data_IF_707657859032
#
_entry.id   IF_707657859032
#
_cell.length_a   1.000
_cell.length_b   1.000
_cell.length_c   1.000
_cell.angle_alpha   90.00
_cell.angle_beta   90.00
_cell.angle_gamma   90.00
#
_symmetry.space_group_name_H-M   'P 1'
#
loop_
_entity.id
_entity.type
_entity.pdbx_description
1 polymer ?
#
# COMPACT_ATOMS: atom_id res chain seq x y z
N UNK A 1 -15.95 -3.78 -8.12
CA UNK A 1 -15.11 -3.26 -8.70
C UNK A 1 -14.04 -4.05 -9.48
N UNK A 2 -13.54 -3.78 -10.44
CA UNK A 2 -12.79 -4.59 -11.72
C UNK A 2 -13.50 -6.02 -12.06
N UNK A 3 -14.61 -5.73 -12.49
CA UNK A 3 -15.47 -6.73 -13.00
C UNK A 3 -15.10 -6.91 -14.64
N UNK A 4 -14.84 -5.36 -15.36
CA UNK A 4 -14.33 -5.85 -16.84
C UNK A 4 -13.12 -6.09 -16.93
N UNK A 5 -12.79 -6.44 -15.63
CA UNK A 5 -10.85 -6.85 -15.87
C UNK A 5 -10.95 -8.03 -16.23
N UNK A 6 -11.57 -9.13 -15.73
CA UNK A 6 -11.67 -10.45 -14.91
C UNK A 6 -11.03 -11.65 -16.15
N UNK A 7 -10.94 -10.99 -17.62
CA UNK A 7 -11.28 -11.58 -18.62
C UNK A 7 -10.02 -11.01 -19.41
N UNK A 8 -8.89 -9.84 -18.84
CA UNK A 8 -7.95 -9.70 -18.90
C UNK A 8 -6.41 -9.81 -18.64
N UNK A 9 -5.63 -10.51 -19.62
CA UNK A 9 -4.30 -11.06 -18.70
C UNK A 9 -3.47 -10.13 -18.08
N UNK A 10 -3.04 -10.34 -16.92
CA UNK A 10 -3.12 -11.88 -16.32
C UNK A 10 -4.14 -12.40 -15.61
N UNK A 11 -5.41 -11.61 -15.78
CA UNK A 11 -6.35 -11.62 -14.49
C UNK A 11 -6.95 -13.05 -14.46
N UNK A 12 -6.86 -13.99 -15.62
CA UNK A 12 -7.61 -15.12 -15.68
C UNK A 12 -5.93 -16.45 -14.56
N UNK A 13 -5.10 -16.01 -14.76
CA UNK A 13 -4.07 -16.35 -13.96
C UNK A 13 -4.34 -16.58 -12.58
N UNK A 14 -4.25 -15.12 -11.94
CA UNK A 14 -4.36 -14.24 -10.88
C UNK A 14 -5.39 -14.88 -9.95
N UNK A 15 -6.40 -15.11 -11.07
CA UNK A 15 -7.98 -15.81 -10.61
C UNK A 15 -7.44 -17.60 -9.60
N UNK A 16 -6.85 -18.19 -10.49
CA UNK A 16 -6.58 -19.70 -10.27
C UNK A 16 -6.08 -19.24 -9.39
N UNK A 17 -4.53 -18.92 -9.30
CA UNK A 17 -3.72 -18.94 -8.18
C UNK A 17 -4.62 -18.32 -6.92
N UNK A 18 -5.64 -17.50 -6.86
CA UNK A 18 -6.46 -17.01 -5.72
C UNK A 18 -7.21 -18.43 -5.56
N UNK A 19 -7.51 -19.14 -6.08
CA UNK A 19 -8.84 -20.05 -6.03
C UNK A 19 -8.10 -20.77 -5.37
N UNK A 20 -6.94 -21.54 -5.72
CA UNK A 20 -5.96 -22.33 -5.12
C UNK A 20 -5.82 -22.28 -3.79
N UNK A 21 -5.53 -21.18 -3.77
CA UNK A 21 -5.57 -20.43 -1.73
C UNK A 21 -6.77 -20.31 -1.04
N UNK A 22 -7.51 -20.78 -2.03
CA UNK A 22 -9.13 -20.47 -0.85
C UNK A 22 -10.05 -19.30 -0.94
N UNK A 23 -9.68 -18.46 -2.16
CA UNK A 23 -10.24 -16.92 -2.36
C UNK A 23 -10.99 -17.10 -4.01
N UNK A 24 -12.53 -17.03 -3.57
CA UNK A 24 -13.55 -16.60 -4.63
C UNK A 24 -13.40 -15.22 -4.85
N UNK A 25 -12.35 -14.57 -5.73
CA UNK A 25 -12.24 -13.08 -6.18
C UNK A 25 -13.11 -13.02 -7.32
N UNK A 26 -13.62 -13.92 -7.79
CA UNK A 26 -14.73 -13.93 -8.89
C UNK A 26 -15.61 -13.41 -8.01
N UNK A 27 -16.49 -14.22 -7.11
CA UNK A 27 -17.78 -13.54 -6.30
C UNK A 27 -17.32 -12.58 -5.62
N UNK A 28 -16.07 -12.32 -5.26
CA UNK A 28 -15.70 -11.63 -4.53
C UNK A 28 -16.00 -10.07 -4.78
N UNK A 29 -15.07 -10.14 -6.02
CA UNK A 29 -15.28 -8.77 -7.12
C UNK A 29 -16.68 -8.70 -7.23
N UNK A 30 -17.74 -9.74 -7.64
CA UNK A 30 -19.11 -9.11 -8.14
C UNK A 30 -20.09 -8.95 -6.75
N UNK A 31 -19.78 -9.37 -5.60
CA UNK A 31 -20.54 -8.93 -5.22
C UNK A 31 -20.80 -7.09 -4.38
N UNK A 32 -20.52 -6.92 -3.02
CA UNK A 32 -20.77 -5.92 -2.44
C UNK A 32 -19.52 -5.39 -1.57
N UNK A 33 -19.42 -4.31 -1.35
CA UNK A 33 -18.62 -3.59 -0.63
C UNK A 33 -18.03 -4.58 0.92
N UNK A 34 -18.96 -4.65 1.29
CA UNK A 34 -19.42 -5.64 2.76
C UNK A 34 -18.05 -6.95 2.64
N UNK A 35 -18.15 -7.93 1.72
CA UNK A 35 -17.79 -9.25 0.96
C UNK A 35 -15.84 -8.78 0.59
N UNK A 36 -15.98 -7.57 0.26
CA UNK A 36 -14.28 -6.87 0.18
C UNK A 36 -13.75 -6.56 1.60
N UNK A 37 -14.44 -6.76 2.43
CA UNK A 37 -13.67 -5.61 3.51
C UNK A 37 -12.36 -6.50 4.16
N UNK A 38 -12.80 -7.75 4.54
CA UNK A 38 -11.86 -8.82 5.16
C UNK A 38 -10.63 -8.79 4.47
N UNK A 39 -9.55 -8.37 4.93
CA UNK A 39 -8.49 -8.28 4.83
C UNK A 39 -7.47 -9.19 3.74
N UNK A 40 -8.02 -10.70 3.82
CA UNK A 40 -7.70 -11.39 3.31
C UNK A 40 -7.95 -11.81 1.99
N UNK A 41 -9.36 -10.93 1.72
CA UNK A 41 -9.97 -10.80 0.60
C UNK A 41 -9.59 -9.47 -0.14
N UNK A 42 -9.49 -8.57 0.59
CA UNK A 42 -8.95 -7.37 -0.07
C UNK A 42 -7.98 -7.27 -0.66
N UNK A 43 -6.72 -7.57 0.14
CA UNK A 43 -5.28 -8.07 -0.65
C UNK A 43 -5.36 -8.17 -2.09
N UNK A 44 -5.88 -9.47 -1.82
CA UNK A 44 -6.03 -10.41 -3.22
C UNK A 44 -6.54 -9.67 -4.38
N UNK A 45 -7.74 -9.25 -4.02
CA UNK A 45 -8.31 -8.03 -4.62
C UNK A 45 -7.71 -6.73 -5.80
N UNK A 46 -7.19 -6.46 -4.23
CA UNK A 46 -6.19 -5.14 -4.79
C UNK A 46 -5.14 -5.46 -5.91
N UNK A 47 -4.32 -6.38 -5.71
CA UNK A 47 -3.42 -6.75 -6.39
C UNK A 47 -3.88 -7.47 -7.85
N UNK A 48 -5.08 -7.77 -7.43
CA UNK A 48 -5.39 -8.49 -9.08
C UNK A 48 -5.62 -7.57 -10.16
N UNK A 49 -6.73 -6.09 -9.35
CA UNK A 49 -6.56 -5.44 -10.25
C UNK A 49 -5.29 -4.52 -10.79
N UNK A 50 -5.14 -4.09 -9.79
CA UNK A 50 -4.08 -3.65 -9.51
C UNK A 50 -3.05 -3.69 -10.42
N UNK A 51 -2.57 -4.52 -10.76
CA UNK A 51 -1.79 -5.36 -11.40
C UNK A 51 -2.19 -5.57 -13.07
N UNK A 52 -3.22 -6.10 -13.50
CA UNK A 52 -3.73 -6.03 -14.55
C UNK A 52 -3.76 -4.55 -15.42
N UNK A 53 -4.27 -3.65 -14.21
CA UNK A 53 -4.34 -2.15 -14.71
C UNK A 53 -2.95 -1.83 -15.42
N UNK A 54 -1.87 -1.82 -14.53
CA UNK A 54 -0.52 -1.47 -14.45
C UNK A 54 0.11 -1.93 -15.75
N UNK A 55 0.13 -3.36 -15.64
CA UNK A 55 0.54 -3.92 -17.02
C UNK A 55 0.26 -3.18 -18.21
N UNK A 56 -1.63 -2.92 -18.31
CA UNK A 56 -2.24 -3.32 -19.67
C UNK A 56 -2.16 -1.64 -19.71
N UNK A 57 -1.64 -0.73 -19.36
CA UNK A 57 -0.96 0.42 -18.54
C UNK A 57 0.29 0.59 -19.77
N UNK A 58 0.83 -0.47 -18.96
CA UNK A 58 2.56 0.08 -19.53
C UNK A 58 2.85 -0.04 -20.91
N UNK A 59 1.94 -1.26 -20.90
CA UNK A 59 1.80 -1.61 -22.98
C UNK A 59 1.44 -0.58 -23.51
N UNK A 60 -0.23 0.17 -22.82
CA UNK A 60 -0.85 1.21 -24.06
C UNK A 60 -0.24 1.98 -24.34
N UNK A 61 0.89 2.51 -22.83
CA UNK A 61 1.89 3.85 -23.06
C UNK A 61 3.41 3.84 -23.07
N UNK A 62 3.80 2.99 -24.37
CA UNK A 62 5.34 2.40 -24.06
C UNK A 62 6.14 3.67 -24.79
N UNK A 63 5.92 4.78 -25.24
CA UNK A 63 6.96 6.10 -24.92
C UNK A 63 6.54 6.75 -23.70
N UNK A 64 6.10 6.72 -22.60
CA UNK A 64 5.91 7.02 -21.53
C UNK A 64 6.96 6.64 -20.58
N UNK A 65 7.82 7.73 -20.29
CA UNK A 65 9.41 7.88 -19.58
C UNK A 65 8.69 7.36 -18.25
N UNK A 66 8.64 5.83 -17.29
CA UNK A 66 8.34 5.79 -16.04
C UNK A 66 9.70 5.79 -15.16
N UNK A 67 9.88 6.82 -14.53
CA UNK A 67 10.68 7.18 -13.13
C UNK A 67 11.08 6.29 -12.37
N UNK A 68 9.75 6.01 -11.63
CA UNK A 68 9.92 5.01 -10.43
C UNK A 68 8.39 4.50 -10.23
N UNK A 69 7.98 3.39 -9.80
CA UNK A 69 7.02 3.21 -8.77
C UNK A 69 7.11 3.02 -7.70
N UNK A 70 6.18 3.08 -7.08
CA UNK A 70 5.44 3.37 -5.27
C UNK A 70 4.33 2.52 -5.20
N UNK A 71 4.03 2.01 -4.13
CA UNK A 71 2.80 1.42 -3.69
C UNK A 71 2.75 1.55 -2.14
N UNK A 72 1.18 1.41 -1.65
CA UNK A 72 0.99 1.89 -0.13
C UNK A 72 0.91 0.72 0.13
N UNK A 73 1.43 0.10 1.65
CA UNK A 73 1.13 -1.55 1.98
C UNK A 73 1.19 -2.46 1.36
N UNK A 74 -0.19 -3.02 0.79
CA UNK A 74 -0.16 -3.80 0.10
C UNK A 74 0.19 -3.83 -1.30
N UNK A 75 -0.48 -2.52 -1.83
CA UNK A 75 0.60 -1.42 -3.37
C UNK A 75 1.44 -1.87 -3.75
N UNK A 76 2.27 -2.68 -2.53
CA UNK A 76 4.12 -2.11 -3.09
C UNK A 76 4.46 -3.24 -3.40
N UNK A 77 3.34 -5.07 -3.38
CA UNK A 77 3.63 -6.06 -4.23
C UNK A 77 3.02 -5.96 -5.78
N UNK A 78 2.20 -5.13 -6.26
CA UNK A 78 1.45 -3.84 -7.27
C UNK A 78 3.16 -3.71 -8.00
N UNK A 79 3.17 -2.74 -7.32
CA UNK A 79 4.14 -2.04 -7.75
C UNK A 79 5.31 -3.15 -8.18
N UNK A 80 6.21 -3.66 -7.56
CA UNK A 80 7.09 -5.21 -8.21
C UNK A 80 6.58 -5.82 -8.91
N UNK A 81 5.00 -5.30 -9.24
CA UNK A 81 4.77 -6.30 -10.40
C UNK A 81 5.09 -5.75 -11.27
N UNK A 82 4.42 -4.65 -11.34
CA UNK A 82 4.55 -3.47 -12.23
C UNK A 82 6.17 -2.91 -12.77
N UNK A 83 7.13 -3.15 -12.20
CA UNK A 83 8.37 -2.80 -12.18
C UNK A 83 9.42 -4.41 -12.88
N UNK A 84 8.31 -5.35 -12.88
CA UNK A 84 8.80 -6.71 -13.55
C UNK A 84 9.51 -7.11 -12.48
N UNK A 85 9.67 -7.36 -11.20
CA UNK A 85 10.40 -7.72 -10.11
C UNK A 85 9.57 -8.79 -9.61
N UNK A 86 8.89 -8.86 -9.52
CA UNK A 86 7.65 -10.22 -9.21
C UNK A 86 7.18 -10.46 -10.25
N UNK A 87 7.22 -12.15 -10.57
CA UNK A 87 5.54 -12.73 -11.60
C UNK A 87 4.16 -11.94 -11.04
N UNK A 88 3.06 -11.76 -11.57
CA UNK A 88 1.59 -11.84 -10.96
C UNK A 88 1.73 -13.08 -10.29
N UNK A 89 1.65 -14.10 -10.34
CA UNK A 89 1.13 -15.09 -9.95
C UNK A 89 2.06 -15.86 -8.58
N UNK A 90 3.75 -15.26 -8.81
CA UNK A 90 4.13 -14.97 -7.38
C UNK A 90 3.73 -13.68 -6.41
N UNK A 91 3.42 -12.80 -6.50
CA UNK A 91 2.72 -12.07 -5.82
C UNK A 91 1.52 -11.98 -5.45
N UNK A 92 0.49 -12.87 -6.29
CA UNK A 92 -0.69 -13.34 -5.78
C UNK A 92 -0.42 -14.32 -4.35
N UNK A 93 0.49 -15.43 -4.97
CA UNK A 93 0.62 -16.41 -4.20
C UNK A 93 0.79 -15.62 -2.45
N UNK A 94 2.00 -14.72 -2.47
CA UNK A 94 2.41 -13.33 -1.35
C UNK A 94 1.33 -13.06 -0.80
N UNK A 95 0.32 -12.34 -1.56
CA UNK A 95 -0.23 -11.30 -1.17
C UNK A 95 -1.90 -12.11 -0.22
N UNK A 96 -2.16 -13.39 -1.01
CA UNK A 96 -3.35 -14.30 -0.41
C UNK A 96 -2.35 -14.98 0.88
N UNK A 97 -0.95 -15.46 1.08
CA UNK A 97 -0.62 -15.40 2.36
C UNK A 97 0.16 -14.40 3.77
N UNK A 98 0.32 -13.08 2.65
CA UNK A 98 -0.27 -11.81 3.55
C UNK A 98 -1.24 -11.78 4.16
N UNK A 99 -2.63 -11.16 3.60
CA UNK A 99 -4.21 -11.22 3.76
C UNK A 99 -4.23 -12.51 5.07
N UNK A 100 -4.03 -13.30 4.84
CA UNK A 100 -3.97 -14.28 5.91
C UNK A 100 -3.44 -14.31 6.77
N UNK A 101 -2.41 -14.30 6.73
CA UNK A 101 -1.23 -13.96 7.95
C UNK A 101 -1.87 -12.96 9.22
N UNK A 102 -2.18 -11.57 8.78
CA UNK A 102 -2.63 -10.14 8.87
C UNK A 102 -3.98 -10.69 9.62
N UNK A 103 -4.53 -11.37 8.76
CA UNK A 103 -6.27 -11.68 9.62
C UNK A 103 -6.17 -12.42 10.68
N UNK A 104 -5.04 -13.36 10.84
CA UNK A 104 -5.23 -13.93 11.62
C UNK A 104 -4.32 -13.27 13.25
N UNK A 105 -4.11 -12.15 13.07
CA UNK A 105 -3.54 -10.99 14.36
C UNK A 105 -4.65 -10.00 14.49
N UNK A 106 -5.78 -10.72 15.35
CA UNK A 106 -6.91 -10.02 15.84
C UNK A 106 -6.64 -9.07 16.82
N UNK A 107 -5.48 -9.02 17.49
CA UNK A 107 -5.05 -7.76 18.80
C UNK A 107 -4.56 -6.72 18.06
N UNK A 108 -5.27 -5.25 18.62
CA UNK A 108 -5.09 -4.04 18.61
C UNK A 108 -5.99 -3.62 17.88
N UNK A 109 -5.42 -2.58 17.02
CA UNK A 109 -5.93 -1.45 16.12
C UNK A 109 -5.13 -0.70 15.29
N UNK A 110 -5.70 0.69 15.02
CA UNK A 110 -5.27 1.88 13.92
C UNK A 110 -5.94 2.56 14.47
N UNK A 111 -5.17 3.73 14.25
CA UNK A 111 -6.13 5.11 14.94
C UNK A 111 -5.15 6.35 14.01
N UNK A 112 -6.20 6.98 13.02
CA UNK A 112 -5.48 8.14 12.17
C UNK A 112 -5.63 9.21 13.48
N UNK A 113 -4.09 10.57 13.58
CA UNK A 113 -4.09 10.99 14.19
C UNK A 113 -4.40 12.50 13.25
N UNK A 114 -5.48 13.44 13.18
CA UNK A 114 -5.60 14.45 11.86
C UNK A 114 -5.42 15.65 12.75
N UNK A 115 -3.94 16.01 11.60
CA UNK A 115 -3.38 17.43 12.38
C UNK A 115 -2.22 17.16 13.09
N UNK A 116 -1.53 15.97 13.13
CA UNK A 116 -0.64 15.74 13.74
C UNK A 116 0.72 15.63 12.61
N UNK A 117 2.33 15.57 13.25
CA UNK A 117 3.02 15.29 12.56
C UNK A 117 3.78 14.46 13.07
N UNK A 118 4.67 13.46 12.16
CA UNK A 118 5.56 12.35 12.44
C UNK A 118 5.90 12.52 13.72
N UNK A 119 6.54 13.96 14.25
CA UNK A 119 7.30 13.56 15.22
C UNK A 119 6.40 14.21 17.02
N UNK A 120 4.94 14.58 16.63
CA UNK A 120 4.08 14.74 17.71
C UNK A 120 3.32 13.80 17.81
N UNK A 121 3.28 12.31 16.76
CA UNK A 121 2.61 11.06 16.96
C UNK A 121 3.72 10.48 17.62
N UNK A 122 5.06 10.50 17.20
CA UNK A 122 5.92 9.84 17.93
C UNK A 122 6.03 10.16 19.35
N UNK A 123 6.07 11.49 19.83
CA UNK A 123 5.45 11.50 21.28
C UNK A 123 4.77 11.62 21.75
N UNK A 124 3.70 11.09 21.52
CA UNK A 124 2.66 10.59 22.31
C UNK A 124 2.50 9.00 22.19
N UNK A 125 2.94 8.44 21.35
CA UNK A 125 3.46 7.18 21.04
C UNK A 125 4.62 6.90 22.12
N UNK A 126 5.66 7.11 22.56
CA UNK A 126 6.22 7.36 23.67
C UNK A 126 5.88 7.58 25.05
N UNK A 127 5.09 8.13 25.35
CA UNK A 127 4.71 8.90 26.50
C UNK A 127 3.80 7.88 26.26
N UNK A 128 2.96 6.93 25.84
CA UNK A 128 1.80 6.22 26.34
C UNK A 128 2.90 4.54 27.19
N UNK A 129 3.57 4.61 26.06
CA UNK A 129 4.43 3.65 26.59
C UNK A 129 5.43 3.69 27.25
N UNK A 130 6.11 4.78 27.71
CA UNK A 130 6.92 4.90 28.87
C UNK A 130 5.84 4.99 30.45
N UNK A 131 4.65 5.33 30.04
CA UNK A 131 3.83 5.30 31.15
C UNK A 131 2.91 3.60 31.31
N UNK A 132 3.93 2.54 30.68
CA UNK A 132 3.09 1.46 30.60
C UNK A 132 1.81 1.32 30.07
N UNK A 133 1.52 2.37 29.63
CA UNK A 133 -0.02 1.94 29.03
C UNK A 133 0.13 0.82 27.47
N UNK A 134 1.56 0.19 27.48
CA UNK A 134 1.18 -1.11 25.76
C UNK A 134 1.95 -0.28 25.16
N UNK A 135 2.13 -1.69 23.31
CA UNK A 135 2.58 -1.16 22.74
C UNK A 135 1.85 -0.04 21.49
N UNK A 136 2.03 0.96 21.36
CA UNK A 136 1.75 1.62 20.13
C UNK A 136 2.92 2.29 19.63
N UNK A 137 2.25 2.34 18.42
CA UNK A 137 3.75 3.86 17.45
C UNK A 137 3.02 3.79 16.25
N UNK A 138 3.90 4.71 15.65
CA UNK A 138 3.61 4.97 14.44
C UNK A 138 3.92 4.43 13.19
N UNK A 139 2.29 3.76 12.69
CA UNK A 139 2.30 2.99 11.24
C UNK A 139 2.12 3.39 9.78
N UNK A 140 1.55 4.64 9.87
CA UNK A 140 1.59 5.64 8.51
C UNK A 140 1.61 7.21 8.46
N UNK A 141 2.87 7.16 8.10
CA UNK A 141 3.02 8.83 7.32
C UNK A 141 2.45 9.02 6.32
N UNK A 142 1.18 9.62 6.41
CA UNK A 142 0.12 9.28 5.22
C UNK A 142 -0.03 10.57 4.23
N UNK A 143 0.88 11.59 5.06
CA UNK A 143 0.49 12.94 4.45
C UNK A 143 0.79 14.53 5.29
N UNK A 144 1.11 15.58 5.36
CA UNK A 144 0.95 16.52 5.86
C UNK A 144 -0.18 16.60 6.62
N UNK A 145 -0.12 16.41 7.98
CA UNK A 145 -1.13 16.38 9.20
C UNK A 145 -2.35 15.00 8.79
N UNK A 146 -1.42 13.93 8.76
CA UNK A 146 -2.75 12.59 8.21
C UNK A 146 -0.85 11.32 8.91
N UNK A 147 -1.40 11.17 10.50
CA UNK A 147 -0.26 10.17 10.45
C UNK A 147 -1.65 9.20 11.14
N UNK A 148 -1.37 8.10 11.16
CA UNK A 148 -1.48 6.60 11.63
C UNK A 148 -0.67 6.15 12.59
N UNK A 149 -1.51 6.01 13.85
CA UNK A 149 -0.86 4.97 14.63
C UNK A 149 -1.00 3.48 15.18
N UNK A 150 -0.59 2.50 15.45
CA UNK A 150 -1.41 1.31 15.09
C UNK A 150 -0.50 0.62 16.68
N UNK A 151 -1.52 -0.01 17.33
CA UNK A 151 -0.93 -1.18 18.80
C UNK A 151 -2.10 -1.53 19.27
N UNK A 152 -2.15 -1.69 21.02
CA UNK A 152 -2.61 -2.53 21.84
C UNK A 152 -3.88 -1.35 21.66
N UNK A 153 -5.25 -2.27 21.53
CA UNK A 153 -6.22 -1.09 21.96
C UNK A 153 -6.29 -0.21 23.08
N UNK A 154 -5.48 -0.47 24.33
CA UNK A 154 -5.97 0.25 25.44
C UNK A 154 -4.42 1.34 25.11
N UNK A 155 -3.53 0.88 24.50
CA UNK A 155 -2.44 1.80 24.41
C UNK A 155 -2.99 3.19 23.35
N UNK A 156 -3.85 2.57 22.25
CA UNK A 156 -4.51 3.79 21.29
C UNK A 156 -5.44 4.29 22.01
N UNK A 157 -6.28 3.79 22.89
CA UNK A 157 -7.11 4.61 23.71
C UNK A 157 -6.59 6.12 24.28
N UNK A 158 -5.67 5.62 25.16
CA UNK A 158 -4.75 6.69 25.97
C UNK A 158 -3.66 7.44 24.77
N UNK A 159 -3.20 7.14 23.82
CA UNK A 159 -3.03 8.00 22.89
C UNK A 159 -3.97 8.78 22.16
N UNK A 160 -5.37 8.52 22.17
CA UNK A 160 -6.04 9.36 21.46
C UNK A 160 -6.58 9.99 22.70
N UNK A 161 -6.50 9.95 24.07
CA UNK A 161 -6.62 11.12 25.29
C UNK A 161 -5.57 11.76 25.33
N UNK A 162 -4.35 11.17 25.19
CA UNK A 162 -3.44 12.52 25.30
C UNK A 162 -3.01 13.64 23.78
N UNK A 163 -3.61 12.79 22.64
CA UNK A 163 -3.61 13.64 21.12
C UNK A 163 -4.30 14.80 21.47
N UNK A 164 -5.00 15.57 22.24
CA UNK A 164 -5.27 17.10 22.31
C UNK A 164 -4.59 17.74 22.83
N UNK A 165 -3.76 16.88 24.22
CA UNK A 165 -2.75 18.27 24.64
C UNK A 165 -1.29 18.42 23.79
N UNK A 166 -1.65 17.55 23.28
CA UNK A 166 -0.19 17.62 21.45
C UNK A 166 -0.98 18.14 20.52
N UNK A 167 -1.73 18.94 20.44
CA UNK A 167 -2.31 19.78 19.54
C UNK A 167 -2.81 19.03 18.40
N UNK A 168 -3.30 17.53 18.81
CA UNK A 168 -3.57 17.00 17.56
C UNK A 168 -5.36 17.48 17.40
N UNK A 169 -5.49 17.47 16.08
CA UNK A 169 -6.86 18.08 16.17
C UNK A 169 -8.08 16.93 16.23
N UNK A 170 -7.84 15.16 15.52
CA UNK A 170 -8.92 14.82 15.73
C UNK A 170 -7.98 13.12 15.77
N UNK A 171 -8.66 12.48 16.93
CA UNK A 171 -7.98 10.78 16.76
C UNK A 171 -9.32 10.23 16.44
N UNK A 172 -8.93 9.49 15.18
CA UNK A 172 -10.12 8.39 14.77
C UNK A 172 -9.88 7.14 14.53
N UNK A 173 -10.29 6.29 15.35
CA UNK A 173 -10.25 4.57 15.53
C UNK A 173 -10.10 4.31 13.63
N UNK A 174 -10.01 3.53 13.48
CA UNK A 174 -9.89 2.76 11.70
C UNK A 174 -10.81 1.55 12.07
N UNK A 175 -11.62 1.18 11.15
CA UNK A 175 -12.27 -0.08 11.06
C UNK A 175 -10.97 -1.48 10.58
N UNK A 176 -10.30 -1.35 10.98
CA UNK A 176 -9.30 -2.68 10.56
C UNK A 176 -9.01 -4.07 11.50
N UNK A 177 -8.81 -4.79 11.47
CA UNK A 177 -9.00 -6.30 12.24
C UNK A 177 -7.94 -6.47 12.91
N UNK A 178 -6.61 -5.26 12.61
CA UNK A 178 -4.90 -5.70 13.84
C UNK A 178 -4.81 -4.53 13.99
N UNK A 179 -3.48 -4.40 14.52
CA UNK A 179 -2.42 -3.56 14.62
C UNK A 179 -1.17 -3.68 13.59
N UNK A 180 -1.69 -3.44 12.39
CA UNK A 180 -0.84 -3.42 11.01
C UNK A 180 0.42 -2.25 10.71
N UNK A 181 0.99 -2.72 10.90
CA UNK A 181 2.46 -2.23 10.56
C UNK A 181 3.39 -1.53 12.03
N UNK A 182 2.95 -2.59 12.68
CA UNK A 182 3.30 -2.68 14.39
C UNK A 182 4.34 -3.69 14.51
N UNK A 183 4.82 -3.76 15.82
CA UNK A 183 5.65 -4.69 16.46
C UNK A 183 4.90 -6.33 16.50
N UNK A 184 3.94 -6.01 16.91
CA UNK A 184 2.30 -6.45 17.09
C UNK A 184 2.30 -7.61 15.54
N UNK A 185 2.94 -7.17 14.49
CA UNK A 185 2.83 -8.06 13.50
C UNK A 185 4.11 -9.11 13.10
N UNK A 186 4.93 -8.96 13.92
CA UNK A 186 6.22 -9.84 13.83
C UNK A 186 5.90 -11.17 13.68
N UNK A 187 4.61 -12.26 14.47
CA UNK A 187 4.58 -13.59 13.71
C UNK A 187 4.13 -13.57 12.35
N UNK A 188 3.37 -12.83 11.78
CA UNK A 188 2.95 -12.37 10.69
C UNK A 188 3.85 -12.18 9.54
N UNK A 189 4.87 -10.94 10.43
CA UNK A 189 5.70 -10.94 8.81
C UNK A 189 6.96 -11.85 9.28
N UNK A 190 7.29 -12.73 9.90
CA UNK A 190 8.32 -13.95 9.89
C UNK A 190 7.65 -14.86 9.17
N UNK A 191 5.97 -15.72 8.74
CA UNK A 191 5.39 -16.44 8.22
C UNK A 191 5.76 -15.62 7.01
N UNK A 192 5.30 -14.33 6.66
CA UNK A 192 5.48 -14.14 5.60
C UNK A 192 6.56 -13.76 4.62
N UNK A 193 7.63 -13.72 5.55
CA UNK A 193 9.23 -13.19 5.16
C UNK A 193 9.36 -14.37 4.79
N UNK A 194 9.46 -15.53 5.40
CA UNK A 194 9.67 -16.97 5.13
C UNK A 194 9.13 -17.76 3.72
N UNK A 195 8.33 -16.51 3.15
CA UNK A 195 7.48 -17.10 1.64
C UNK A 195 8.23 -16.03 0.42
N UNK A 196 8.42 -14.74 1.13
CA UNK A 196 9.44 -13.66 0.19
C UNK A 196 11.10 -14.44 0.26
N UNK A 197 11.34 -15.03 0.83
CA UNK A 197 13.06 -15.22 0.78
C UNK A 197 12.39 -16.80 -0.26
N UNK A 198 11.62 -17.71 -0.84
CA UNK A 198 12.09 -18.20 -1.68
C UNK A 198 11.29 -17.86 -2.68
N UNK A 199 10.87 -16.54 -2.57
CA UNK A 199 10.32 -16.13 -3.93
C UNK A 199 11.47 -15.88 -4.93
N UNK A 200 10.89 -16.00 -6.28
CA UNK A 200 12.11 -15.45 -7.55
C UNK A 200 12.03 -13.83 -7.56
N UNK A 201 12.65 -13.21 -7.30
CA UNK A 201 12.85 -12.05 -7.34
C UNK A 201 13.78 -11.45 -8.79
N UNK A 202 13.38 -10.52 -9.73
CA UNK A 202 14.04 -10.13 -10.56
C UNK A 202 14.38 -8.87 -10.96
N UNK A 203 15.66 -8.59 -11.16
CA UNK A 203 15.73 -6.49 -11.01
C UNK A 203 15.26 -6.15 -11.63
N UNK A 204 14.19 -4.83 -10.98
CA UNK A 204 13.54 -4.25 -11.25
C UNK A 204 13.77 -3.32 -12.20
N UNK A 205 12.74 -3.19 -13.55
CA UNK A 205 13.38 -2.27 -14.81
C UNK A 205 12.62 -0.80 -14.69
N UNK A 206 11.97 -0.65 -13.24
CA UNK A 206 12.54 0.96 -13.12
C UNK A 206 12.77 1.15 -11.47
N UNK A 207 13.17 1.94 -10.84
CA UNK A 207 13.14 2.00 -9.45
C UNK A 207 12.09 2.44 -8.93
N UNK A 208 11.92 1.07 -7.79
CA UNK A 208 10.66 0.87 -6.60
C UNK A 208 10.98 1.52 -5.65
N UNK A 209 10.04 2.49 -4.94
CA UNK A 209 10.13 3.47 -3.95
C UNK A 209 9.63 2.71 -2.76
N UNK A 210 10.50 2.17 -1.94
CA UNK A 210 10.19 1.30 -0.73
C UNK A 210 9.15 1.60 0.40
N UNK A 211 8.41 0.78 1.34
CA UNK A 211 7.67 1.75 2.49
C UNK A 211 8.57 2.13 3.30
N UNK A 212 9.28 1.27 3.96
CA UNK A 212 10.20 1.23 4.75
C UNK A 212 10.98 1.89 5.28
N UNK A 213 11.41 2.81 4.02
CA UNK A 213 12.73 4.13 4.20
C UNK A 213 12.60 4.54 3.10
N UNK A 214 11.55 4.73 2.16
CA UNK A 214 11.45 5.37 1.11
C UNK A 214 12.92 5.72 0.00
N UNK A 215 13.06 4.85 -0.07
CA UNK A 215 14.87 4.35 -0.63
C UNK A 215 14.15 4.21 -2.48
N UNK A 216 14.69 4.68 -3.33
CA UNK A 216 14.47 4.01 -4.48
C UNK A 216 15.54 2.84 -5.01
N UNK A 217 14.47 1.22 -5.59
CA UNK A 217 15.47 0.30 -5.05
C UNK A 217 15.63 -0.64 -6.60
N UNK A 218 16.73 -0.94 -7.17
CA UNK A 218 16.46 -2.20 -8.13
C UNK A 218 16.58 -3.30 -8.02
N UNK A 219 17.71 -3.32 -7.00
CA UNK A 219 18.31 -4.76 -6.35
C UNK A 219 17.08 -5.77 -6.06
N UNK A 220 17.14 -6.57 -6.69
CA UNK A 220 16.69 -7.81 -5.94
C UNK A 220 16.68 -8.32 -4.83
N UNK A 221 17.82 -8.21 -3.70
CA UNK A 221 18.12 -8.88 -2.44
C UNK A 221 17.83 -7.70 -1.91
N UNK A 222 18.31 -6.15 -2.22
CA UNK A 222 17.81 -4.98 -1.48
C UNK A 222 16.27 -4.76 -1.25
N UNK A 223 15.47 -5.26 -2.45
CA UNK A 223 13.99 -5.10 -2.40
C UNK A 223 13.49 -6.26 -1.37
N UNK A 224 13.79 -7.59 -1.91
CA UNK A 224 13.39 -8.74 -0.54
C UNK A 224 13.66 -8.16 0.94
N UNK A 225 15.04 -7.56 1.40
CA UNK A 225 15.37 -7.17 2.57
C UNK A 225 14.15 -6.46 3.04
N UNK A 226 13.81 -4.84 2.03
CA UNK A 226 12.27 -4.24 2.85
C UNK A 226 11.22 -4.90 2.87
N UNK A 227 11.06 -6.02 1.65
CA UNK A 227 9.78 -6.73 1.71
C UNK A 227 9.42 -7.02 2.83
N UNK A 228 10.31 -7.98 3.42
CA UNK A 228 10.82 -8.48 4.50
C UNK A 228 10.30 -8.14 5.95
N UNK A 229 10.78 -6.53 5.76
CA UNK A 229 10.39 -5.36 7.32
C UNK A 229 9.11 -4.93 7.00
N UNK A 230 8.32 -4.55 5.85
CA UNK A 230 7.24 -3.88 5.65
C UNK A 230 6.11 -4.13 6.42
N UNK A 231 5.84 -5.21 6.92
CA UNK A 231 4.66 -5.54 7.51
C UNK A 231 5.25 -5.10 8.82
N UNK A 232 6.27 -5.39 9.32
CA UNK A 232 6.20 -4.72 10.96
C UNK A 232 6.55 -3.35 11.28
N UNK A 233 7.05 -2.50 9.98
CA UNK A 233 7.62 -1.22 9.68
C UNK A 233 6.34 -0.49 9.98
N UNK A 234 6.79 1.16 9.68
CA UNK A 234 5.78 2.17 9.35
C UNK A 234 5.94 2.23 7.72
N UNK A 235 4.77 2.65 7.12
CA UNK A 235 4.58 2.81 5.82
C UNK A 235 4.96 4.48 5.61
N UNK A 236 6.17 4.57 5.16
CA UNK A 236 7.08 6.57 5.44
C UNK A 236 5.71 6.53 3.35
N UNK A 237 4.92 6.85 3.33
CA UNK A 237 4.29 7.17 2.04
C UNK A 237 4.43 8.51 1.50
N UNK A 238 4.23 9.64 2.73
CA UNK A 238 4.95 10.76 2.16
C UNK A 238 6.27 11.25 1.95
N UNK A 239 7.41 10.28 2.65
CA UNK A 239 8.74 10.11 2.15
C UNK A 239 8.61 9.84 0.61
N UNK A 240 8.06 8.51 0.38
CA UNK A 240 7.82 7.62 -0.97
C UNK A 240 7.64 8.91 -1.85
N UNK A 241 6.35 9.27 -2.02
CA UNK A 241 6.05 10.75 -3.07
C UNK A 241 7.39 11.85 -3.31
N UNK A 242 7.80 12.38 -1.71
CA UNK A 242 8.37 13.07 -2.07
C UNK A 242 10.10 12.40 -3.11
N UNK A 243 10.68 11.31 -3.17
CA UNK A 243 11.17 10.44 -3.61
C UNK A 243 10.97 10.27 -5.12
N UNK A 244 9.69 9.86 -5.43
CA UNK A 244 9.27 9.98 -7.00
C UNK A 244 9.41 11.45 -7.10
N UNK A 245 9.33 12.26 -6.87
CA UNK A 245 8.91 13.98 -7.10
C UNK A 245 10.95 14.19 -7.25
N UNK A 246 11.63 13.68 -6.75
CA UNK A 246 13.08 13.50 -6.37
C UNK A 246 13.97 12.91 -7.67
N UNK A 247 13.07 11.89 -8.28
CA UNK A 247 13.36 10.96 -9.34
C UNK A 247 12.67 12.00 -10.64
N UNK A 248 12.20 12.70 -10.88
CA UNK A 248 11.73 13.73 -11.84
C UNK A 248 10.65 13.54 -12.46
N UNK A 249 9.78 13.01 -11.34
CA UNK A 249 8.22 12.64 -11.72
C UNK A 249 7.74 14.06 -12.00
N UNK A 250 6.69 13.90 -12.85
CA UNK A 250 6.44 15.49 -13.26
C UNK A 250 4.35 15.08 -12.83
N UNK A 251 3.57 13.56 -13.38
CA UNK A 251 2.61 13.43 -12.90
C UNK A 251 3.04 11.73 -12.23
N UNK A 252 1.99 11.83 -11.40
CA UNK A 252 1.92 10.57 -10.24
C UNK A 252 0.37 10.05 -11.04
N UNK A 253 0.42 8.57 -11.73
CA UNK A 253 -0.90 7.94 -11.87
C UNK A 253 -0.96 6.64 -10.95
N UNK A 254 -2.06 7.20 -10.41
CA UNK A 254 -2.98 6.12 -9.32
C UNK A 254 -3.22 4.81 -10.00
N UNK A 255 -3.26 3.89 -9.83
CA UNK A 255 -3.48 2.78 -10.87
C UNK A 255 -4.16 1.44 -9.52
N UNK A 256 -5.83 1.79 -9.90
CA UNK A 256 -6.70 0.82 -8.86
C UNK A 256 -7.87 1.64 -8.57
N UNK A 257 -8.51 1.00 -7.95
CA UNK A 257 -9.62 1.60 -7.42
C UNK A 257 -9.70 2.44 -6.20
N UNK A 258 -10.50 3.66 -6.91
CA UNK A 258 -10.23 5.00 -5.69
C UNK A 258 -9.58 6.06 -5.90
N UNK A 259 -9.33 7.16 -4.81
CA UNK A 259 -8.67 8.35 -5.19
C UNK A 259 -7.77 8.40 -3.89
N UNK A 260 -7.33 8.14 -3.14
CA UNK A 260 -7.22 8.12 -2.19
C UNK A 260 -5.45 8.63 -1.92
N UNK A 261 -4.74 7.78 -3.06
CA UNK A 261 -3.02 8.00 -2.69
C UNK A 261 -3.02 9.56 -4.00
N UNK A 262 -3.69 9.85 -4.64
CA UNK A 262 -3.75 10.87 -5.74
C UNK A 262 -4.60 11.94 -4.32
N UNK A 263 -5.53 12.01 -3.86
CA UNK A 263 -5.52 12.86 -2.83
C UNK A 263 -4.24 13.52 -1.86
N UNK A 264 -3.86 11.89 -1.30
CA UNK A 264 -2.38 11.99 -0.57
C UNK A 264 -1.45 12.66 -1.39
N UNK A 265 -0.99 12.63 -2.78
CA UNK A 265 0.14 12.96 -3.24
C UNK A 265 -0.41 14.80 -3.60
N UNK A 266 -1.42 14.82 -4.06
CA UNK A 266 -1.65 16.54 -3.72
C UNK A 266 -1.83 17.10 -2.70
N UNK A 267 -1.44 16.81 -1.35
CA UNK A 267 -1.37 17.42 -0.09
C UNK A 267 0.19 17.45 0.21
N UNK A 268 0.92 15.92 -0.01
CA UNK A 268 2.11 16.15 0.18
C UNK A 268 3.06 17.06 -0.33
N UNK A 269 2.64 17.01 -2.20
CA UNK A 269 3.15 17.56 -3.21
C UNK A 269 2.12 18.45 -4.18
N UNK A 270 1.73 19.53 -4.00
CA UNK A 270 1.01 20.36 -5.37
C UNK A 270 1.61 20.57 -6.22
N UNK A 271 2.39 20.41 -6.31
CA UNK A 271 3.62 20.39 -7.93
C UNK A 271 3.05 19.32 -8.75
N UNK A 272 3.32 18.26 -8.18
CA UNK A 272 2.64 16.89 -8.88
C UNK A 272 1.52 17.03 -9.38
N UNK A 273 1.12 16.88 -10.18
CA UNK A 273 -0.19 16.59 -11.03
C UNK A 273 -0.02 14.85 -11.00
N UNK A 274 -1.82 14.81 -10.75
CA UNK A 274 -2.51 12.97 -10.32
C UNK A 274 -3.39 12.56 -11.94
N UNK A 275 -3.26 11.71 -11.89
CA UNK A 275 -4.61 11.21 -12.73
C UNK A 275 -4.80 9.49 -12.35
N UNK A 276 -6.34 9.02 -12.34
CA UNK A 276 -6.34 7.99 -11.97
C UNK A 276 -6.54 7.10 -13.32
N UNK A 277 -6.11 5.60 -12.93
CA UNK A 277 -6.68 4.43 -13.77
C UNK A 277 -7.64 3.49 -13.29
N UNK A 278 -8.49 3.46 -13.33
CA UNK A 278 -9.57 2.67 -12.56
C UNK A 278 -10.39 1.71 -13.33
N UNK A 279 -9.80 1.59 -14.32
CA UNK A 279 -10.52 0.29 -15.68
C UNK A 279 -9.72 0.37 -16.77
N UNK A 280 -10.00 -0.52 -17.25
CA UNK A 280 -8.89 -0.90 -18.87
C UNK A 280 -9.26 0.19 -19.74
N UNK A 281 -10.73 1.17 -20.20
CA UNK A 281 -10.84 2.07 -20.52
C UNK A 281 -10.14 3.40 -20.08
N UNK A 282 -10.12 3.41 -19.28
CA UNK A 282 -9.05 4.56 -18.73
C UNK A 282 -7.57 4.52 -19.04
N UNK A 283 -7.49 3.32 -18.36
CA UNK A 283 -5.56 2.69 -18.96
C UNK A 283 -5.58 3.02 -20.48
N UNK A 284 -6.52 2.69 -21.28
CA UNK A 284 -6.42 2.99 -22.95
C UNK A 284 -6.44 4.66 -23.38
N UNK A 285 -7.04 5.54 -22.40
CA UNK A 285 -6.97 6.47 -22.49
C UNK A 285 -6.22 7.26 -21.96
N UNK A 286 -5.30 6.92 -21.30
CA UNK A 286 -4.12 7.39 -20.60
C UNK A 286 -3.05 8.26 -21.46
N UNK A 287 -2.35 7.83 -22.31
CA UNK A 287 -1.72 8.10 -24.05
C UNK A 287 -2.30 9.81 -23.80
N UNK A 288 -3.44 10.01 -23.86
CA UNK A 288 -4.01 10.85 -24.34
C UNK A 288 -4.39 12.42 -23.41
N UNK A 289 -4.76 11.84 -22.12
CA UNK A 289 -4.47 12.26 -20.97
C UNK A 289 -3.63 12.82 -20.14
N UNK A 290 -2.56 12.53 -20.45
CA UNK A 290 -0.85 12.54 -20.41
C UNK A 290 -0.47 13.83 -21.09
N UNK A 291 -0.57 13.48 -22.46
CA UNK A 291 0.19 14.53 -23.44
C UNK A 291 -1.17 15.49 -23.22
N UNK A 292 -2.16 15.78 -22.94
CA UNK A 292 -3.04 16.94 -21.98
C UNK A 292 -2.46 17.55 -20.73
N UNK A 293 -2.24 16.83 -19.97
CA UNK A 293 -1.40 17.46 -18.77
C UNK A 293 -0.34 17.98 -19.02
N UNK A 294 0.71 17.14 -19.96
CA UNK A 294 2.48 17.81 -20.02
C UNK A 294 2.24 19.05 -20.94
N UNK A 295 1.34 19.56 -21.70
CA UNK A 295 1.15 20.71 -22.56
C UNK A 295 0.40 21.59 -21.97
N UNK A 296 -0.38 22.51 -20.61
CA UNK A 296 -0.88 22.85 -20.15
C UNK A 296 -0.37 22.92 -18.77
#
# INVERSE_FOLDING_TARGET
MGADLLEVAPAPDLLDVAAAAGIDLRAALAGDEEGLRPTEIAQPALLLVESVLALHLLAAAPDVEVVGVAGHSVGEYSALVAAGVLDPTVAMRLVAARGRAMAAMREGGMTALLGATEEVATAICAEVTASGGGVVVVANLNGPGQVVISGERAALDAAAAAAKAHGVRKAIPLRVGGAFHSPLMAAAAEEVGALIDAAPLAPAAVPVVCNVDAVAVRDPDALRERLRRQLASPVRWSDCVATLAGLGAEVVVEVGPGSVLSGLTGRIDPGLRTLQVASAAAAGELPAALAGVLRG
#
